data_IF_254506005321
#
_entry.id   IF_254506005321
#
_cell.length_a   1.000
_cell.length_b   1.000
_cell.length_c   1.000
_cell.angle_alpha   90.00
_cell.angle_beta   90.00
_cell.angle_gamma   90.00
#
_symmetry.space_group_name_H-M   'P 1'
#
loop_
_entity.id
_entity.type
_entity.pdbx_description
1 polymer ?
#
# COMPACT_ATOMS: atom_id res chain seq x y z
N UNK A 1 40.47 -71.15 -46.18
CA UNK A 1 39.15 -70.77 -46.29
C UNK A 1 38.82 -69.94 -45.99
N UNK A 2 37.95 -69.32 -47.01
CA UNK A 2 37.68 -67.92 -47.05
C UNK A 2 36.61 -67.60 -46.66
N UNK A 3 35.88 -67.23 -45.17
CA UNK A 3 34.26 -67.14 -45.20
C UNK A 3 34.09 -65.36 -45.63
N UNK A 4 33.18 -65.81 -46.26
CA UNK A 4 32.45 -64.05 -47.05
C UNK A 4 31.28 -64.08 -46.47
N UNK A 5 31.12 -63.22 -45.58
CA UNK A 5 29.90 -62.66 -44.87
C UNK A 5 29.33 -61.52 -45.41
N UNK A 6 28.42 -61.80 -46.87
CA UNK A 6 27.65 -60.91 -47.36
C UNK A 6 26.78 -61.00 -46.23
N UNK A 7 26.65 -59.60 -45.72
CA UNK A 7 25.35 -58.52 -45.27
C UNK A 7 24.76 -57.91 -46.04
N UNK A 8 24.02 -58.49 -46.25
CA UNK A 8 22.22 -57.99 -46.85
C UNK A 8 21.92 -56.93 -46.26
N UNK A 9 22.11 -55.90 -47.00
CA UNK A 9 21.28 -54.83 -46.31
C UNK A 9 19.88 -54.55 -47.25
N UNK A 10 18.52 -55.08 -46.82
CA UNK A 10 17.34 -54.75 -46.92
C UNK A 10 16.95 -53.24 -46.75
N UNK A 11 17.35 -52.87 -47.72
CA UNK A 11 17.42 -50.86 -47.56
C UNK A 11 15.89 -51.14 -47.72
N UNK A 12 14.99 -51.05 -46.94
CA UNK A 12 13.45 -50.49 -47.27
C UNK A 12 13.14 -49.07 -47.38
N UNK A 13 12.98 -49.02 -49.33
CA UNK A 13 12.47 -47.18 -49.11
C UNK A 13 11.29 -46.99 -48.66
N UNK A 14 11.28 -46.41 -48.63
CA UNK A 14 9.81 -45.47 -47.77
C UNK A 14 9.04 -45.29 -49.08
N UNK A 15 7.53 -45.33 -48.80
CA UNK A 15 6.59 -45.56 -49.41
C UNK A 15 6.00 -43.77 -49.78
N UNK A 16 5.69 -43.68 -50.92
CA UNK A 16 4.78 -41.92 -50.46
C UNK A 16 4.07 -41.50 -49.86
N UNK A 17 3.20 -42.82 -49.81
CA UNK A 17 2.31 -42.99 -49.00
C UNK A 17 3.05 -42.67 -47.51
N UNK A 18 3.67 -43.59 -47.15
CA UNK A 18 4.00 -43.40 -45.31
C UNK A 18 4.75 -42.15 -45.67
N UNK A 19 5.46 -40.91 -46.13
CA UNK A 19 5.95 -40.09 -46.11
C UNK A 19 4.49 -39.04 -45.93
N UNK A 20 3.91 -39.20 -46.87
CA UNK A 20 2.25 -38.23 -46.88
C UNK A 20 1.75 -38.45 -45.04
N UNK A 21 1.27 -39.42 -44.77
CA UNK A 21 1.19 -39.83 -43.20
C UNK A 21 1.65 -39.86 -42.15
N UNK A 22 3.54 -39.47 -42.32
CA UNK A 22 3.98 -38.82 -41.28
C UNK A 22 3.77 -37.71 -41.37
N UNK A 23 4.27 -36.62 -42.51
CA UNK A 23 3.83 -35.20 -42.45
C UNK A 23 2.36 -34.98 -41.63
N UNK A 24 1.34 -36.02 -42.13
CA UNK A 24 0.29 -35.21 -41.74
C UNK A 24 0.04 -35.22 -40.21
N UNK A 25 0.48 -36.34 -39.58
CA UNK A 25 0.72 -37.19 -37.89
C UNK A 25 1.42 -35.64 -37.35
N UNK A 26 2.89 -35.49 -37.80
CA UNK A 26 4.00 -34.17 -37.58
C UNK A 26 2.98 -32.86 -37.57
N UNK A 27 1.95 -32.73 -38.38
CA UNK A 27 1.53 -31.33 -38.47
C UNK A 27 0.32 -31.60 -37.49
N UNK A 28 -0.53 -32.52 -37.11
CA UNK A 28 -1.71 -32.97 -36.10
C UNK A 28 -0.49 -32.40 -34.32
N UNK A 29 0.45 -33.10 -34.39
CA UNK A 29 1.32 -32.96 -33.24
C UNK A 29 1.85 -31.48 -32.84
N UNK A 30 2.14 -30.79 -33.92
CA UNK A 30 2.58 -29.33 -33.88
C UNK A 30 1.23 -28.78 -33.36
N UNK A 31 0.13 -28.57 -34.05
CA UNK A 31 -0.68 -27.80 -33.99
C UNK A 31 -1.33 -27.76 -32.21
N UNK A 32 -1.12 -29.21 -32.12
CA UNK A 32 -1.50 -29.47 -30.55
C UNK A 32 -0.35 -28.65 -29.10
N UNK A 33 1.20 -28.81 -30.10
CA UNK A 33 1.68 -28.45 -28.79
C UNK A 33 1.51 -27.19 -29.07
N UNK A 34 1.52 -25.95 -30.38
CA UNK A 34 1.16 -24.54 -29.98
C UNK A 34 0.04 -24.62 -29.61
N UNK A 35 -1.11 -25.02 -29.54
CA UNK A 35 -2.21 -24.44 -29.10
C UNK A 35 -1.88 -24.86 -27.40
N UNK A 36 -1.35 -25.36 -26.97
CA UNK A 36 -1.19 -25.71 -25.46
C UNK A 36 0.16 -25.00 -25.06
N UNK A 37 1.06 -24.36 -26.06
CA UNK A 37 1.94 -23.32 -25.26
C UNK A 37 1.25 -22.11 -25.59
N UNK A 38 0.73 -21.65 -26.41
CA UNK A 38 -0.14 -20.18 -26.97
C UNK A 38 -1.29 -20.32 -25.54
N UNK A 39 -2.07 -21.32 -25.24
CA UNK A 39 -2.52 -21.25 -23.68
C UNK A 39 -1.98 -21.17 -22.70
N UNK A 40 -0.66 -21.53 -22.05
CA UNK A 40 0.62 -21.50 -21.71
C UNK A 40 0.55 -19.96 -20.98
N UNK A 41 0.71 -19.33 -22.36
CA UNK A 41 1.07 -17.94 -22.55
C UNK A 41 0.03 -17.00 -22.16
N UNK A 42 -1.11 -17.10 -22.32
CA UNK A 42 -2.39 -16.28 -22.23
C UNK A 42 -2.72 -16.53 -20.77
N UNK A 43 -2.34 -17.86 -20.30
CA UNK A 43 -3.08 -17.95 -18.98
C UNK A 43 -1.35 -17.32 -17.42
N UNK A 44 -0.29 -17.09 -17.99
CA UNK A 44 0.91 -16.57 -17.52
C UNK A 44 0.67 -15.33 -17.46
N UNK A 45 0.01 -14.44 -18.74
CA UNK A 45 -0.15 -13.13 -18.86
C UNK A 45 -1.59 -12.69 -18.27
N UNK A 46 -2.64 -13.20 -18.27
CA UNK A 46 -3.64 -13.32 -17.18
C UNK A 46 -2.79 -13.15 -15.91
N UNK A 47 -2.10 -14.19 -15.24
CA UNK A 47 -1.61 -14.20 -13.56
C UNK A 47 -1.00 -12.76 -13.67
N UNK A 48 -0.03 -12.77 -14.77
CA UNK A 48 0.56 -11.49 -13.87
C UNK A 48 0.05 -10.16 -14.18
N UNK A 49 -0.69 -9.57 -15.05
CA UNK A 49 -1.88 -8.84 -14.35
C UNK A 49 -3.05 -8.52 -13.47
N UNK A 50 -3.15 -10.10 -13.02
CA UNK A 50 -3.60 -10.52 -11.80
C UNK A 50 -2.84 -9.48 -10.44
N UNK A 51 -2.02 -10.20 -10.35
CA UNK A 51 -0.57 -9.88 -9.85
C UNK A 51 -0.51 -7.66 -9.41
N UNK A 52 0.31 -7.79 -10.72
CA UNK A 52 0.37 -6.59 -10.83
C UNK A 52 -0.48 -5.34 -10.78
N UNK A 53 -1.83 -6.02 -10.53
CA UNK A 53 -2.80 -5.00 -10.19
C UNK A 53 -3.37 -5.04 -8.78
N UNK A 54 -3.04 -6.26 -8.33
CA UNK A 54 -3.41 -6.65 -6.66
C UNK A 54 -2.25 -6.22 -5.43
N UNK A 55 -0.97 -6.79 -6.18
CA UNK A 55 0.45 -5.96 -5.32
C UNK A 55 0.28 -4.50 -4.89
N UNK A 56 0.25 -3.65 -5.40
CA UNK A 56 0.20 -1.98 -4.99
C UNK A 56 -0.99 -1.68 -4.12
N UNK A 57 -2.23 -2.74 -4.21
CA UNK A 57 -3.45 -2.50 -3.30
C UNK A 57 -3.11 -2.71 -2.15
N UNK A 58 -2.59 -3.62 -1.62
CA UNK A 58 -2.14 -4.62 -1.29
C UNK A 58 -1.22 -4.46 0.02
N UNK A 59 -0.31 -3.74 -0.78
CA UNK A 59 1.00 -2.47 -0.55
C UNK A 59 0.20 -1.86 0.11
N UNK A 60 -0.59 -0.08 -0.69
CA UNK A 60 -1.18 0.49 0.12
C UNK A 60 -2.44 0.30 1.00
N UNK A 61 -2.93 -0.64 1.40
CA UNK A 61 -4.03 -1.01 3.00
C UNK A 61 -3.08 -1.08 3.92
N UNK A 62 -1.97 -2.66 3.69
CA UNK A 62 -0.92 -2.76 4.76
C UNK A 62 -0.28 -1.11 5.30
N UNK A 63 0.24 -0.17 4.34
CA UNK A 63 0.89 1.37 5.01
C UNK A 63 0.19 1.82 5.54
N UNK A 64 -1.08 1.85 5.09
CA UNK A 64 -2.11 2.24 5.81
C UNK A 64 -2.34 1.99 6.79
N UNK A 65 -2.66 0.94 7.17
CA UNK A 65 -2.93 0.17 8.24
C UNK A 65 -2.14 0.53 9.57
N UNK A 66 -0.80 0.17 8.86
CA UNK A 66 0.53 0.59 9.66
C UNK A 66 0.39 1.82 10.02
N UNK A 67 0.34 2.92 9.26
CA UNK A 67 0.24 4.32 10.10
C UNK A 67 -0.95 4.60 10.98
N UNK A 68 -1.68 3.94 10.90
CA UNK A 68 -2.85 4.73 11.33
C UNK A 68 -2.65 3.73 12.62
N UNK A 69 -2.34 2.66 13.06
CA UNK A 69 -2.13 1.98 14.27
C UNK A 69 -0.80 2.70 15.60
N UNK A 70 -0.18 3.12 14.23
CA UNK A 70 1.28 3.77 14.90
C UNK A 70 0.87 5.57 15.11
N UNK A 71 -0.32 6.11 14.79
CA UNK A 71 -0.72 7.24 15.43
C UNK A 71 -0.16 7.27 16.55
N UNK A 72 0.21 8.89 16.60
CA UNK A 72 0.62 9.52 18.09
C UNK A 72 -0.19 10.24 18.87
N UNK A 73 -0.47 9.87 20.08
CA UNK A 73 -1.46 10.74 20.52
C UNK A 73 -1.18 11.90 20.84
N UNK A 74 -2.36 13.00 20.63
CA UNK A 74 -1.88 14.61 20.52
C UNK A 74 -1.82 14.71 22.02
N UNK A 75 -0.63 15.56 22.16
CA UNK A 75 -0.51 15.98 23.64
C UNK A 75 -0.47 17.07 24.21
N UNK A 76 -1.74 17.38 24.75
CA UNK A 76 -2.07 18.77 25.52
C UNK A 76 -1.07 20.20 25.79
N UNK A 77 0.04 19.71 25.82
CA UNK A 77 0.78 20.27 25.89
C UNK A 77 1.29 21.73 25.41
N UNK A 78 2.01 22.83 26.04
CA UNK A 78 2.77 24.02 25.28
C UNK A 78 3.55 23.99 24.36
N UNK A 79 3.61 23.01 23.29
CA UNK A 79 5.11 22.77 23.19
C UNK A 79 4.26 21.87 21.59
N UNK A 80 3.55 22.87 20.66
CA UNK A 80 3.14 22.80 19.53
C UNK A 80 3.46 22.06 18.41
N UNK A 81 5.27 21.61 18.46
CA UNK A 81 5.90 21.41 17.61
C UNK A 81 6.06 20.08 17.78
N UNK A 82 5.35 19.27 18.35
CA UNK A 82 5.43 17.66 18.78
C UNK A 82 4.21 17.06 18.69
N UNK A 83 2.94 17.86 19.12
CA UNK A 83 1.49 18.14 19.31
C UNK A 83 0.95 16.53 18.73
N UNK A 84 1.69 15.79 18.02
CA UNK A 84 0.72 14.65 17.41
C UNK A 84 -0.93 15.01 16.51
N UNK A 85 -1.15 16.25 16.26
CA UNK A 85 -1.77 16.57 15.48
C UNK A 85 -2.45 15.82 14.69
N UNK A 86 -4.05 15.26 14.71
CA UNK A 86 -4.70 14.45 14.12
C UNK A 86 -5.51 14.91 12.67
N UNK A 87 -5.97 15.26 11.87
CA UNK A 87 -7.13 16.19 11.14
C UNK A 87 -7.45 15.52 9.94
N UNK A 88 -8.49 15.14 9.89
CA UNK A 88 -9.01 14.32 8.61
C UNK A 88 -10.61 15.21 7.95
N UNK A 89 -10.50 15.07 6.62
CA UNK A 89 -11.48 16.07 5.97
C UNK A 89 -10.78 16.54 5.15
N UNK A 90 -11.30 17.50 3.70
CA UNK A 90 -10.78 18.84 3.39
C UNK A 90 -9.44 19.80 3.57
N UNK A 91 -8.18 19.32 4.07
CA UNK A 91 -7.28 19.83 4.81
C UNK A 91 -6.51 20.44 3.30
N UNK A 92 -6.15 21.95 4.04
CA UNK A 92 -5.56 22.34 2.98
C UNK A 92 -4.05 22.27 3.91
N UNK A 93 -3.00 21.65 3.04
CA UNK A 93 -1.54 21.66 3.35
C UNK A 93 -1.05 22.55 3.23
N UNK A 94 0.02 22.85 4.22
CA UNK A 94 0.90 23.79 4.09
C UNK A 94 1.78 23.52 3.23
N UNK A 95 1.98 22.79 2.57
CA UNK A 95 3.19 22.36 1.35
C UNK A 95 2.83 22.95 0.37
N UNK A 96 1.74 22.29 -0.40
CA UNK A 96 1.58 22.39 -2.17
C UNK A 96 0.56 22.94 -2.22
N UNK A 97 -0.57 23.17 -0.74
CA UNK A 97 -1.56 24.08 -1.17
C UNK A 97 -3.09 23.13 -1.71
N UNK A 98 -2.96 21.68 -1.92
CA UNK A 98 -3.89 20.35 -2.19
C UNK A 98 -4.29 20.21 -1.14
N UNK A 99 -5.90 20.00 -1.37
CA UNK A 99 -6.19 19.52 -0.49
C UNK A 99 -5.74 17.85 0.27
N UNK A 100 -5.67 18.05 1.24
CA UNK A 100 -5.35 16.24 1.69
C UNK A 100 -6.81 15.81 2.41
N UNK A 101 -6.54 14.20 2.34
CA UNK A 101 -7.82 13.42 2.88
C UNK A 101 -7.98 13.47 4.52
N UNK A 102 -6.49 13.18 4.67
CA UNK A 102 -5.57 13.17 6.51
C UNK A 102 -4.12 13.78 6.59
N UNK A 103 -4.24 14.70 7.87
CA UNK A 103 -3.03 15.10 7.92
C UNK A 103 -2.60 14.20 9.41
N UNK A 104 -1.60 13.42 10.12
CA UNK A 104 -1.30 13.19 11.11
C UNK A 104 0.07 12.51 10.96
N UNK A 105 0.42 12.28 12.43
CA UNK A 105 1.99 11.97 12.96
C UNK A 105 1.81 10.81 13.16
N UNK A 106 2.59 9.81 12.55
CA UNK A 106 2.77 8.24 12.74
C UNK A 106 4.15 8.15 13.57
N UNK A 107 4.51 7.32 14.08
CA UNK A 107 5.80 6.30 14.77
C UNK A 107 6.21 5.27 13.75
N UNK A 108 6.04 5.68 12.67
CA UNK A 108 6.22 4.46 11.56
C UNK A 108 7.87 5.02 10.58
N UNK A 109 8.72 6.14 10.92
CA UNK A 109 9.98 6.03 10.12
C UNK A 109 11.21 4.96 11.07
N UNK A 110 11.46 5.46 9.80
CA UNK A 110 13.43 4.29 10.15
C UNK A 110 13.89 5.26 10.50
N UNK A 111 14.73 4.86 12.04
CA UNK A 111 16.04 5.81 12.53
C UNK A 111 17.03 5.05 11.85
N UNK A 112 17.77 6.09 11.45
CA UNK A 112 19.05 5.91 10.14
C UNK A 112 20.38 6.52 11.38
N UNK A 113 21.32 5.65 11.53
CA UNK A 113 22.34 6.63 11.84
C UNK A 113 22.78 7.73 11.40
N UNK A 114 22.42 7.82 10.97
CA UNK A 114 23.40 10.02 9.95
C UNK A 114 22.23 10.93 10.56
N UNK A 115 21.18 10.62 10.51
CA UNK A 115 19.40 11.04 10.40
C UNK A 115 19.40 12.18 11.97
N UNK A 116 19.36 13.61 11.68
CA UNK A 116 18.79 13.93 12.92
C UNK A 116 17.48 13.53 13.29
N UNK A 117 16.73 13.11 13.10
CA UNK A 117 15.48 12.90 12.85
C UNK A 117 15.47 11.45 13.55
N UNK A 118 14.42 11.25 14.49
CA UNK A 118 13.28 10.11 15.04
C UNK A 118 12.63 9.35 14.50
N UNK A 119 11.77 8.14 14.93
CA UNK A 119 11.14 7.38 14.23
C UNK A 119 9.49 8.30 13.65
N UNK A 120 9.37 8.96 14.61
CA UNK A 120 8.31 9.86 14.77
C UNK A 120 8.21 11.10 13.04
N UNK A 121 7.36 10.85 12.38
CA UNK A 121 7.01 11.22 10.75
C UNK A 121 5.74 11.86 10.69
N UNK A 122 5.38 13.13 9.97
CA UNK A 122 3.86 13.91 9.44
C UNK A 122 3.88 12.66 8.59
N UNK A 123 2.47 12.39 8.18
CA UNK A 123 1.99 11.72 6.97
C UNK A 123 1.15 12.47 6.42
N UNK A 124 0.76 12.18 5.46
CA UNK A 124 -0.40 13.20 4.71
C UNK A 124 -0.80 12.02 3.34
N UNK A 125 -2.53 11.56 3.42
CA UNK A 125 -2.54 11.01 2.56
C UNK A 125 -3.21 12.05 1.39
N UNK A 126 -3.25 12.20 0.18
CA UNK A 126 -4.52 12.61 -0.98
C UNK A 126 -3.93 12.36 -2.23
N UNK A 127 -5.20 12.68 -3.31
CA UNK A 127 -5.87 12.60 -4.58
C UNK A 127 -4.81 13.45 -5.29
N UNK A 128 -3.60 13.00 -6.28
CA UNK A 128 -3.19 13.83 -6.94
C UNK A 128 -3.78 13.49 -8.23
N UNK A 129 -3.81 14.28 -9.82
CA UNK A 129 -3.84 13.82 -11.06
C UNK A 129 -2.68 13.04 -11.24
N UNK A 130 -3.28 12.43 -12.33
CA UNK A 130 -1.82 10.93 -12.35
C UNK A 130 -1.23 11.11 -13.43
N UNK A 131 0.32 11.71 -13.12
CA UNK A 131 1.39 11.76 -13.59
C UNK A 131 1.32 10.66 -15.30
N UNK A 132 0.64 9.98 -15.59
CA UNK A 132 0.84 9.47 -16.84
C UNK A 132 -0.46 9.65 -17.30
N UNK A 133 -1.09 10.44 -17.19
CA UNK A 133 -2.43 10.95 -17.71
C UNK A 133 -3.72 9.90 -17.75
N UNK A 134 -3.84 8.78 -17.22
CA UNK A 134 -4.74 7.57 -17.03
C UNK A 134 -5.99 8.27 -16.12
N UNK A 135 -6.88 7.42 -16.47
CA UNK A 135 -8.20 7.63 -15.30
C UNK A 135 -8.09 7.75 -14.35
N UNK A 136 -8.97 8.38 -13.38
CA UNK A 136 -8.76 8.52 -11.74
C UNK A 136 -7.76 8.85 -11.17
N UNK A 137 -7.66 9.28 -10.20
CA UNK A 137 -6.29 9.94 -9.66
C UNK A 137 -5.33 8.80 -8.52
N UNK A 138 -4.34 9.09 -9.03
CA UNK A 138 -3.10 8.56 -7.58
C UNK A 138 -3.51 8.57 -6.26
N UNK A 139 -2.98 8.10 -5.82
CA UNK A 139 -3.38 7.48 -4.07
C UNK A 139 -1.67 7.79 -3.83
N UNK A 140 -1.17 9.23 -3.18
CA UNK A 140 -0.08 9.79 -2.79
C UNK A 140 0.11 9.72 -1.23
N UNK A 141 1.20 9.13 -0.97
CA UNK A 141 1.72 9.16 0.76
C UNK A 141 2.60 10.06 0.87
N UNK A 142 2.50 11.56 1.31
CA UNK A 142 3.60 12.40 1.62
C UNK A 142 4.16 12.18 2.98
N UNK A 143 5.59 12.06 3.25
CA UNK A 143 6.36 12.06 4.41
C UNK A 143 7.17 13.51 4.53
N UNK A 144 6.63 13.72 5.50
CA UNK A 144 7.98 14.97 6.18
C UNK A 144 8.33 14.10 7.36
N UNK A 145 9.69 13.62 7.32
CA UNK A 145 10.61 13.39 8.47
C UNK A 145 11.09 14.57 9.06
N UNK A 146 11.93 15.59 8.97
CA UNK A 146 12.63 16.04 9.59
C UNK A 146 11.64 17.29 10.15
N UNK A 147 10.94 16.66 10.94
CA UNK A 147 9.62 18.00 11.73
C UNK A 147 10.38 19.19 12.67
N UNK A 148 11.52 19.38 12.86
CA UNK A 148 12.19 20.29 13.08
C UNK A 148 12.84 21.29 12.40
N UNK A 149 12.51 21.13 11.27
CA UNK A 149 13.38 22.19 10.16
C UNK A 149 13.23 23.56 10.47
N UNK A 150 13.90 24.39 9.93
CA UNK A 150 14.58 25.81 10.19
C UNK A 150 13.50 26.23 9.22
N UNK A 151 13.73 25.62 8.05
CA UNK A 151 13.11 26.28 6.35
C UNK A 151 11.97 25.09 6.70
N UNK A 152 11.37 25.91 5.00
CA UNK A 152 10.74 24.42 4.91
C UNK A 152 11.62 23.03 4.74
N UNK A 153 10.37 21.95 5.49
CA UNK A 153 10.48 20.86 5.48
C UNK A 153 10.60 19.98 4.01
N UNK A 154 11.59 19.30 3.99
CA UNK A 154 11.40 18.43 2.86
C UNK A 154 10.34 17.53 3.26
N UNK A 155 9.95 17.10 1.80
CA UNK A 155 8.28 16.12 2.02
C UNK A 155 8.90 15.37 0.67
N UNK A 156 9.06 14.07 1.24
CA UNK A 156 8.88 12.80 0.14
C UNK A 156 7.82 12.24 -0.15
N UNK A 157 7.10 11.88 -1.39
CA UNK A 157 6.43 11.71 -2.39
C UNK A 157 6.52 10.38 -2.19
N UNK A 158 5.51 9.18 -2.23
CA UNK A 158 5.56 7.93 -2.55
C UNK A 158 3.82 7.57 -2.91
N UNK A 159 4.16 7.03 -4.46
CA UNK A 159 3.32 6.61 -5.15
C UNK A 159 2.42 5.48 -4.30
N UNK A 160 1.29 5.60 -4.11
CA UNK A 160 0.79 4.06 -3.52
C UNK A 160 0.05 3.06 -4.42
N UNK A 161 -0.94 4.14 -5.28
CA UNK A 161 -1.46 3.18 -6.34
C UNK A 161 -2.29 4.00 -7.18
N UNK A 162 -2.46 3.87 -8.66
CA UNK A 162 -3.33 4.98 -9.69
C UNK A 162 -5.17 4.22 -9.80
N UNK A 163 -5.61 4.93 -10.47
CA UNK A 163 -6.75 4.52 -10.88
C UNK A 163 -7.72 4.75 -9.45
N UNK A 164 -7.69 5.82 -8.43
CA UNK A 164 -9.04 5.93 -7.04
C UNK A 164 -9.97 7.03 -8.17
N UNK A 165 -11.25 6.41 -7.79
CA UNK A 165 -11.98 7.60 -7.67
C UNK A 165 -12.54 8.36 -6.77
N UNK A 166 -12.23 8.28 -5.82
CA UNK A 166 -12.84 8.91 -4.97
C UNK A 166 -11.85 8.21 -3.57
N UNK A 167 -11.46 8.75 -2.21
CA UNK A 167 -11.02 8.50 -0.90
C UNK A 167 -11.95 9.43 0.06
N UNK A 168 -12.07 8.16 0.68
CA UNK A 168 -13.35 8.94 2.11
C UNK A 168 -12.52 7.94 3.16
N UNK A 169 -12.41 8.83 4.58
CA UNK A 169 -11.99 8.73 5.79
C UNK A 169 -12.95 9.23 7.00
N UNK A 170 -13.12 8.14 7.59
CA UNK A 170 -14.21 8.47 8.77
C UNK A 170 -13.54 8.31 10.15
N UNK A 171 -13.94 8.65 11.31
CA UNK A 171 -13.86 8.72 12.25
C UNK A 171 -14.81 7.94 13.25
N UNK A 172 -14.96 7.38 13.91
CA UNK A 172 -15.89 6.86 15.01
C UNK A 172 -15.59 7.03 16.43
N UNK A 173 -16.31 7.99 16.91
CA UNK A 173 -16.55 9.08 18.06
C UNK A 173 -16.22 7.74 19.70
N UNK A 174 -17.14 6.53 19.21
CA UNK A 174 -17.81 5.43 20.03
C UNK A 174 -19.20 5.44 20.04
N UNK A 175 -19.94 6.63 19.04
CA UNK A 175 -21.46 6.59 19.03
C UNK A 175 -21.73 7.09 17.74
N UNK A 176 -21.06 7.60 16.89
CA UNK A 176 -21.35 7.99 15.37
C UNK A 176 -19.74 7.73 14.98
N UNK A 177 -20.17 7.88 13.11
CA UNK A 177 -19.15 8.33 12.10
C UNK A 177 -18.99 9.77 11.62
N UNK A 178 -17.65 9.91 11.91
CA UNK A 178 -17.68 11.49 11.26
C UNK A 178 -16.84 11.87 10.12
N UNK A 179 -17.35 12.36 9.17
CA UNK A 179 -15.92 12.39 7.96
C UNK A 179 -15.09 13.80 8.21
N UNK A 180 -15.27 14.28 9.40
CA UNK A 180 -14.16 15.29 9.50
C UNK A 180 -13.49 14.98 10.73
N UNK A 181 -11.99 15.59 11.05
CA UNK A 181 -11.84 15.40 12.84
C UNK A 181 -10.77 16.25 12.66
N UNK A 182 -10.74 16.55 14.06
CA UNK A 182 -9.65 18.16 13.71
C UNK A 182 -9.08 18.06 15.61
N UNK A 183 -7.89 17.72 15.90
CA UNK A 183 -7.61 17.70 17.28
C UNK A 183 -6.67 19.08 17.23
N UNK A 184 -6.47 19.88 16.44
CA UNK A 184 -5.31 21.22 16.31
C UNK A 184 -6.34 21.98 17.17
N UNK A 185 -7.61 22.10 17.59
CA UNK A 185 -8.54 23.17 17.88
C UNK A 185 -8.84 23.55 18.93
N UNK A 186 -8.69 25.19 19.75
CA UNK A 186 -8.79 25.02 20.72
C UNK A 186 -10.66 25.10 20.88
N UNK A 187 -11.06 24.84 20.09
CA UNK A 187 -12.24 24.94 20.36
C UNK A 187 -13.30 23.47 19.19
N UNK A 188 -12.42 22.74 18.83
CA UNK A 188 -12.95 21.38 18.81
C UNK A 188 -13.44 20.59 19.51
N UNK A 189 -14.48 19.85 19.80
CA UNK A 189 -15.35 18.84 20.65
C UNK A 189 -14.30 18.01 20.48
N UNK A 190 -13.44 17.52 20.11
CA UNK A 190 -12.26 16.15 19.98
C UNK A 190 -11.01 16.34 20.07
N UNK A 191 -10.77 16.60 21.27
CA UNK A 191 -9.05 16.59 21.48
C UNK A 191 -8.64 15.37 21.52
N UNK A 192 -9.26 14.13 21.13
CA UNK A 192 -8.58 13.23 21.72
C UNK A 192 -8.70 12.53 19.70
N UNK A 193 -7.63 11.70 20.18
CA UNK A 193 -7.97 10.73 18.68
C UNK A 193 -9.48 9.95 18.31
N UNK A 194 -9.52 9.34 17.46
CA UNK A 194 -10.55 8.93 17.65
C UNK A 194 -10.69 7.35 18.20
N UNK A 195 -11.84 6.38 18.53
CA UNK A 195 -11.80 5.21 18.27
C UNK A 195 -11.29 4.23 17.62
N UNK A 196 -12.05 4.09 16.34
CA UNK A 196 -11.31 3.34 15.02
C UNK A 196 -11.70 5.05 13.83
N UNK A 197 -10.83 4.31 12.50
CA UNK A 197 -10.59 4.90 11.59
C UNK A 197 -11.19 3.64 10.43
N UNK A 198 -12.56 4.48 9.42
CA UNK A 198 -12.48 3.41 8.57
C UNK A 198 -11.92 4.36 6.95
N UNK A 199 -11.92 3.86 6.78
CA UNK A 199 -10.42 4.29 4.74
C UNK A 199 -11.58 3.17 4.10
N UNK A 200 -12.23 4.14 2.99
CA UNK A 200 -12.81 3.68 1.87
C UNK A 200 -12.30 4.52 0.96
N UNK A 201 -11.87 3.21 -0.06
CA UNK A 201 -11.34 3.77 -1.26
C UNK A 201 -12.07 3.03 -2.82
N UNK A 202 -12.51 4.08 -3.42
CA UNK A 202 -13.25 3.76 -4.65
C UNK A 202 -12.55 3.90 -5.91
N UNK A 203 -11.72 2.34 -6.14
CA UNK A 203 -11.65 2.49 -7.98
C UNK A 203 -12.07 3.15 -9.12
N UNK A 204 -11.68 3.31 -10.25
CA UNK A 204 -12.47 3.52 -11.30
C UNK A 204 -12.64 2.15 -11.91
N UNK A 205 -13.91 2.28 -12.56
CA UNK A 205 -14.63 1.40 -12.84
C UNK A 205 -15.21 0.26 -11.92
N UNK A 206 -15.32 -0.68 -12.84
CA UNK A 206 -15.69 -2.20 -12.19
C UNK A 206 -14.43 -3.04 -12.13
N UNK A 207 -13.28 -2.93 -12.32
CA UNK A 207 -12.14 -3.87 -12.89
C UNK A 207 -11.67 -4.33 -10.86
N UNK A 208 -12.09 -3.40 -9.86
CA UNK A 208 -11.68 -3.81 -9.03
C UNK A 208 -12.59 -3.53 -7.89
N UNK A 209 -13.07 -4.12 -6.89
CA UNK A 209 -14.26 -4.29 -5.83
C UNK A 209 -13.88 -2.73 -5.17
N UNK A 210 -14.71 -2.13 -4.57
CA UNK A 210 -14.54 -0.89 -2.95
C UNK A 210 -13.78 -1.49 -2.24
N UNK A 211 -12.40 -0.85 -1.91
CA UNK A 211 -11.28 -1.04 -0.43
C UNK A 211 -12.17 -0.48 0.76
N UNK A 212 -12.07 -1.46 1.90
CA UNK A 212 -12.14 -1.34 2.75
C UNK A 212 -11.11 -1.23 3.77
N UNK A 213 -10.93 -0.46 4.97
CA UNK A 213 -9.65 -0.29 6.03
C UNK A 213 -10.57 -0.10 7.19
N UNK A 214 -10.64 -0.87 8.03
CA UNK A 214 -11.22 -0.38 9.43
C UNK A 214 -9.79 -0.58 10.53
N UNK A 215 -9.28 0.67 10.89
CA UNK A 215 -8.48 0.80 11.84
C UNK A 215 -8.63 0.89 13.50
N UNK A 216 -9.05 0.05 14.13
CA UNK A 216 -9.43 0.60 15.91
C UNK A 216 -7.96 1.47 16.29
N UNK A 217 -8.17 2.51 16.80
CA UNK A 217 -6.92 3.37 17.21
C UNK A 217 -7.06 3.40 18.77
N UNK A 218 -5.92 2.90 19.22
CA UNK A 218 -5.31 2.64 20.80
C UNK A 218 -5.48 4.17 21.30
N UNK A 219 -6.68 4.33 21.42
CA UNK A 219 -6.82 5.54 22.38
C UNK A 219 -6.08 6.14 23.88
N UNK A 220 -5.68 4.87 23.95
CA UNK A 220 -4.88 4.80 25.52
C UNK A 220 -4.11 5.66 25.24
N UNK A 221 -3.88 7.02 25.84
CA UNK A 221 -3.02 7.42 26.32
C UNK A 221 -1.71 6.21 27.61
N UNK A 222 -1.07 7.13 27.16
CA UNK A 222 0.45 6.13 27.27
C UNK A 222 0.46 7.43 29.20
N UNK A 223 -0.11 6.67 29.76
CA UNK A 223 0.09 7.68 30.85
C UNK A 223 1.25 7.43 31.44
N UNK A 224 2.20 7.97 31.26
CA UNK A 224 3.25 7.88 32.02
C UNK A 224 3.14 7.21 33.58
N UNK A 225 3.26 6.20 34.13
CA UNK A 225 3.05 5.49 35.02
C UNK A 225 4.77 6.28 35.71
N UNK A 226 3.51 7.45 36.54
CA UNK A 226 4.18 8.56 37.32
C UNK A 226 5.01 7.46 38.51
N UNK A 227 6.17 7.27 38.19
CA UNK A 227 6.42 6.14 40.04
C UNK A 227 6.09 7.04 40.69
N UNK A 228 5.04 6.29 41.81
CA UNK A 228 4.74 6.99 42.77
C UNK A 228 6.15 6.66 43.57
N UNK A 229 6.66 7.81 44.04
CA UNK A 229 7.72 7.13 44.81
C UNK A 229 6.79 7.37 46.64
N UNK A 230 7.05 6.13 46.80
CA UNK A 230 6.34 5.73 47.89
C UNK A 230 7.78 6.38 49.40
N UNK A 231 7.47 7.45 49.46
CA UNK A 231 8.11 8.05 50.83
C UNK A 231 7.56 7.22 51.74
N UNK A 232 8.00 6.77 52.39
CA UNK A 232 7.81 6.05 53.60
C UNK A 232 8.45 6.74 54.11
N UNK A 233 7.92 7.71 55.01
CA UNK A 233 8.19 8.47 56.28
C UNK A 233 8.69 7.13 57.29
N UNK A 234 9.90 6.77 57.80
CA UNK A 234 10.23 6.56 58.77
C UNK A 234 10.64 7.30 60.29
N UNK A 235 9.31 7.52 60.97
CA UNK A 235 9.40 7.79 62.20
C UNK A 235 10.45 7.59 63.24
N UNK A 236 11.19 8.09 63.91
CA UNK A 236 11.63 8.09 65.28
C UNK A 236 13.00 8.80 65.28
#
# INVERSE_FOLDING_TARGET
MKIDFQTSSTGSAFTLMEMVLAIGISAIVLISVSAVFFSALRLRDATQNAVDNETPVDQATSTMERDFECVVTPTNGTSKVLSGDFRVGNIISTGNGEPVAVEMYTATGELADKEPWGDIQKVTYELRDPVSGGPGKDLVRSITRNLLSPTTPDVEDQWMMSGVQNLTISCYDGAQWWNTWDTTGLTSANTNLPVAVRVDIQPIGNQMPPIEILVPMDSQSRTNMTLANSEEGGAE
#
